data_IF_483218362536
#
_entry.id   IF_483218362536
#
_cell.length_a   1.000
_cell.length_b   1.000
_cell.length_c   1.000
_cell.angle_alpha   90.00
_cell.angle_beta   90.00
_cell.angle_gamma   90.00
#
_symmetry.space_group_name_H-M   'P 1'
#
loop_
_entity.id
_entity.type
_entity.pdbx_description
1 polymer ?
#
# COMPACT_ATOMS: atom_id res chain seq x y z
N UNK A 1 -5.71 -2.34 -19.28
CA UNK A 1 -5.61 -0.76 -19.31
C UNK A 1 -7.35 -0.36 -19.17
N UNK A 2 -7.81 -0.65 -18.65
CA UNK A 2 -9.58 -0.29 -18.25
C UNK A 2 -9.29 0.55 -16.63
N UNK A 3 -8.51 0.10 -16.13
CA UNK A 3 -8.84 0.62 -14.41
C UNK A 3 -8.04 1.94 -14.53
N UNK A 4 -7.08 2.31 -14.89
CA UNK A 4 -6.62 3.72 -14.73
C UNK A 4 -6.53 4.50 -15.45
N UNK A 5 -7.77 4.93 -16.69
CA UNK A 5 -7.58 5.94 -17.55
C UNK A 5 -7.83 7.36 -17.31
N UNK A 6 -7.27 8.39 -18.24
CA UNK A 6 -6.72 9.55 -17.92
C UNK A 6 -8.52 10.23 -18.12
N UNK A 7 -8.49 10.55 -16.56
CA UNK A 7 -9.89 11.65 -16.37
C UNK A 7 -9.74 13.00 -15.96
N UNK A 8 -8.60 13.52 -16.45
CA UNK A 8 -8.22 14.77 -15.93
C UNK A 8 -7.57 15.45 -14.61
N UNK A 9 -7.91 14.30 -13.58
CA UNK A 9 -7.36 14.77 -12.11
C UNK A 9 -6.44 13.74 -11.43
N UNK A 10 -6.05 12.69 -12.67
CA UNK A 10 -4.91 11.53 -12.12
C UNK A 10 -3.91 11.92 -13.01
N UNK A 11 -3.29 12.79 -13.89
CA UNK A 11 -2.21 13.00 -14.74
C UNK A 11 -0.96 12.30 -14.61
N UNK A 12 -0.48 12.50 -13.29
CA UNK A 12 0.11 12.10 -12.60
C UNK A 12 0.84 10.18 -13.01
N UNK A 13 -0.22 10.00 -12.29
CA UNK A 13 -0.73 8.49 -12.06
C UNK A 13 -0.47 7.59 -13.45
N UNK A 14 -1.64 7.98 -14.03
CA UNK A 14 -1.83 8.19 -15.38
C UNK A 14 -0.14 8.34 -16.35
N UNK A 15 0.47 9.33 -16.19
CA UNK A 15 1.56 9.53 -17.23
C UNK A 15 2.55 8.82 -16.65
N UNK A 16 2.65 8.15 -14.81
CA UNK A 16 3.41 6.83 -15.05
C UNK A 16 3.23 5.53 -15.89
N UNK A 17 1.87 5.18 -15.30
CA UNK A 17 1.57 4.20 -15.70
C UNK A 17 1.85 4.27 -17.39
N UNK A 18 1.75 5.43 -18.24
CA UNK A 18 1.90 5.52 -19.59
C UNK A 18 3.46 4.94 -19.95
N UNK A 19 4.41 5.44 -19.40
CA UNK A 19 5.96 5.30 -19.44
C UNK A 19 6.23 3.97 -19.46
N UNK A 20 5.79 3.28 -18.34
CA UNK A 20 5.86 2.01 -18.35
C UNK A 20 5.58 1.03 -18.98
N UNK A 21 4.13 1.44 -20.14
CA UNK A 21 3.50 0.79 -21.07
C UNK A 21 4.92 0.71 -22.30
N UNK A 22 4.69 2.52 -22.16
CA UNK A 22 5.83 2.72 -23.29
C UNK A 22 7.22 2.29 -23.30
N UNK A 23 8.01 2.50 -21.64
CA UNK A 23 9.59 1.31 -22.09
C UNK A 23 9.13 0.10 -21.98
N UNK A 24 8.10 -0.83 -21.75
CA UNK A 24 7.67 -2.02 -22.13
C UNK A 24 7.81 -1.98 -23.58
N UNK A 25 7.05 -1.32 -24.23
CA UNK A 25 7.56 -1.44 -25.91
C UNK A 25 8.59 -0.45 -26.67
N UNK A 26 9.59 -0.23 -25.60
CA UNK A 26 10.71 0.52 -26.35
C UNK A 26 10.52 1.74 -26.81
N UNK A 27 9.53 2.35 -26.70
CA UNK A 27 8.95 3.47 -27.10
C UNK A 27 8.64 5.22 -26.37
N UNK A 28 9.58 4.71 -24.98
CA UNK A 28 9.45 5.88 -24.23
C UNK A 28 9.78 7.03 -25.09
N UNK A 29 10.98 7.02 -25.84
CA UNK A 29 12.53 8.18 -26.02
C UNK A 29 10.71 9.18 -27.07
N UNK A 30 9.83 8.97 -27.40
CA UNK A 30 8.70 9.22 -28.20
C UNK A 30 8.26 10.48 -27.53
N UNK A 31 8.38 10.43 -26.02
CA UNK A 31 7.43 11.55 -25.13
C UNK A 31 8.44 12.17 -24.87
N UNK A 32 10.00 12.29 -24.71
CA UNK A 32 10.74 13.03 -24.40
C UNK A 32 11.89 13.51 -25.42
N UNK A 33 12.00 13.44 -26.83
CA UNK A 33 12.96 13.67 -27.95
C UNK A 33 11.40 14.70 -29.10
N UNK A 34 12.55 15.75 -29.34
CA UNK A 34 11.83 16.39 -30.29
C UNK A 34 11.45 15.72 -31.71
N UNK A 35 10.08 15.96 -32.65
CA UNK A 35 9.74 15.65 -33.79
C UNK A 35 11.38 15.63 -34.41
N UNK A 36 11.44 14.55 -35.59
CA UNK A 36 12.39 14.93 -35.91
C UNK A 36 12.31 15.63 -37.39
N UNK A 37 12.96 16.11 -37.44
CA UNK A 37 13.01 17.50 -38.59
C UNK A 37 13.83 16.59 -40.03
N UNK A 38 12.67 16.81 -41.25
CA UNK A 38 13.45 16.94 -42.01
C UNK A 38 14.33 15.67 -42.41
N UNK A 39 14.84 14.78 -43.64
CA UNK A 39 16.06 14.37 -44.13
C UNK A 39 16.79 15.23 -44.92
N UNK A 40 18.24 15.42 -44.87
CA UNK A 40 18.88 16.06 -45.62
C UNK A 40 18.82 15.18 -47.10
N UNK A 41 19.44 15.88 -48.45
CA UNK A 41 18.99 14.94 -49.48
C UNK A 41 20.60 14.61 -49.46
N UNK A 42 20.77 13.07 -49.39
CA UNK A 42 22.04 12.31 -49.24
C UNK A 42 22.00 11.62 -48.05
N UNK A 43 20.94 12.01 -47.11
CA UNK A 43 20.68 10.71 -45.73
C UNK A 43 20.91 9.28 -46.15
N UNK A 44 22.01 8.65 -45.40
CA UNK A 44 22.40 6.82 -45.59
C UNK A 44 21.02 6.25 -45.10
N UNK A 45 20.90 5.22 -45.72
CA UNK A 45 20.02 4.00 -46.06
C UNK A 45 19.48 4.31 -44.33
N UNK A 46 20.61 3.99 -43.02
CA UNK A 46 19.86 3.87 -41.85
C UNK A 46 19.38 5.28 -41.44
N UNK A 47 20.14 6.32 -41.41
CA UNK A 47 19.07 7.57 -40.92
C UNK A 47 17.96 7.58 -41.64
N UNK A 48 17.39 6.78 -42.73
CA UNK A 48 16.50 7.00 -42.93
C UNK A 48 15.46 5.87 -42.75
N UNK A 49 16.04 4.50 -42.30
CA UNK A 49 15.18 4.10 -41.62
C UNK A 49 14.84 4.44 -40.53
N UNK A 50 15.93 5.05 -39.60
CA UNK A 50 15.47 5.55 -38.25
C UNK A 50 14.31 6.59 -37.96
N UNK A 51 14.66 7.40 -39.34
CA UNK A 51 13.34 8.47 -39.52
C UNK A 51 12.13 7.79 -39.44
N UNK A 52 11.97 6.88 -40.56
CA UNK A 52 10.89 6.17 -40.68
C UNK A 52 10.18 5.16 -39.44
N UNK A 53 10.93 4.89 -38.50
CA UNK A 53 11.08 4.43 -37.22
C UNK A 53 9.93 5.46 -36.68
N UNK A 54 10.79 6.38 -36.30
CA UNK A 54 10.44 6.85 -35.56
C UNK A 54 8.65 7.83 -35.68
N UNK A 55 8.57 8.28 -36.79
CA UNK A 55 6.82 8.31 -37.43
C UNK A 55 6.24 7.40 -36.91
N UNK A 56 6.54 5.84 -37.76
CA UNK A 56 6.25 5.13 -36.81
C UNK A 56 5.58 4.83 -35.34
N UNK A 57 6.67 4.43 -34.59
CA UNK A 57 6.33 4.99 -32.82
C UNK A 57 5.31 5.66 -32.93
N UNK A 58 6.10 7.00 -32.85
CA UNK A 58 5.09 8.23 -32.87
C UNK A 58 3.28 8.01 -32.73
N UNK A 59 2.69 7.70 -34.10
CA UNK A 59 1.60 7.30 -34.68
C UNK A 59 0.88 6.03 -33.76
N UNK A 60 1.97 5.16 -33.46
CA UNK A 60 1.51 4.22 -32.00
C UNK A 60 1.55 4.70 -30.78
N UNK A 61 2.57 5.75 -30.22
CA UNK A 61 2.40 6.13 -29.18
C UNK A 61 1.44 7.03 -28.56
N UNK A 62 1.07 7.91 -30.25
CA UNK A 62 -0.65 8.71 -30.26
C UNK A 62 -1.72 7.83 -30.04
N UNK A 63 -1.73 6.46 -30.84
CA UNK A 63 -2.32 5.93 -30.55
C UNK A 63 -2.99 5.06 -28.89
N UNK A 64 -1.84 4.62 -28.06
CA UNK A 64 -1.57 4.25 -26.85
C UNK A 64 -2.25 5.44 -25.90
N UNK A 65 -1.42 6.79 -26.24
CA UNK A 65 -2.79 7.92 -25.26
C UNK A 65 -3.62 8.12 -25.78
N UNK A 66 -3.94 8.15 -26.79
CA UNK A 66 -6.31 8.48 -26.99
C UNK A 66 -6.53 7.58 -26.13
N UNK A 67 -6.03 5.86 -26.36
CA UNK A 67 -6.92 5.02 -25.92
C UNK A 67 -6.90 4.68 -24.41
N UNK A 68 -5.87 5.50 -23.90
CA UNK A 68 -5.67 5.41 -22.08
C UNK A 68 -6.82 6.47 -21.69
N UNK A 69 -7.00 7.31 -22.71
CA UNK A 69 -8.45 8.51 -21.68
C UNK A 69 -9.61 8.25 -21.89
N UNK A 70 -10.51 8.91 -20.61
CA UNK A 70 -11.23 9.29 -21.17
C UNK A 70 -12.10 9.61 -22.59
N UNK A 71 -13.38 9.37 -22.70
CA UNK A 71 -14.02 9.51 -24.25
C UNK A 71 -14.19 10.65 -24.09
N UNK A 72 -14.29 12.09 -23.47
CA UNK A 72 -14.62 13.38 -23.25
C UNK A 72 -13.31 14.13 -23.01
N UNK A 73 -12.32 13.59 -22.73
CA UNK A 73 -10.91 14.16 -23.03
C UNK A 73 -10.10 13.77 -24.50
N UNK A 74 -10.56 12.10 -24.67
CA UNK A 74 -9.71 11.95 -26.04
C UNK A 74 -10.46 12.30 -27.33
N UNK A 75 -11.43 13.30 -27.05
CA UNK A 75 -12.12 14.00 -28.30
C UNK A 75 -11.63 15.38 -28.28
N UNK A 76 -11.10 15.97 -27.38
CA UNK A 76 -10.24 17.17 -27.29
C UNK A 76 -8.74 17.06 -28.18
N UNK A 77 -8.45 15.38 -28.26
CA UNK A 77 -7.03 15.71 -28.58
C UNK A 77 -6.78 14.54 -29.98
N UNK A 78 -7.88 14.02 -30.01
CA UNK A 78 -7.90 12.81 -31.25
C UNK A 78 -7.87 13.62 -32.41
N UNK A 79 -7.72 14.71 -33.11
CA UNK A 79 -7.39 15.20 -34.55
C UNK A 79 -6.29 15.48 -34.37
N UNK A 80 -5.20 15.76 -33.34
CA UNK A 80 -3.83 16.14 -32.98
C UNK A 80 -3.30 14.92 -33.68
N UNK A 81 -2.06 15.68 -35.20
CA UNK A 81 -1.18 14.30 -35.53
C UNK A 81 -0.30 13.40 -35.15
N UNK A 82 0.25 14.65 -34.06
CA UNK A 82 1.37 13.73 -33.30
C UNK A 82 1.76 14.19 -32.09
N UNK A 83 2.60 13.15 -31.45
CA UNK A 83 2.53 13.42 -29.71
C UNK A 83 2.77 14.16 -28.92
N UNK A 84 3.87 15.37 -29.71
CA UNK A 84 4.14 16.74 -28.94
C UNK A 84 3.23 17.73 -28.77
N UNK A 85 1.71 17.39 -29.87
CA UNK A 85 1.03 18.41 -29.90
C UNK A 85 0.10 18.02 -28.98
N UNK A 86 0.02 16.71 -28.65
CA UNK A 86 -0.89 16.15 -27.44
C UNK A 86 -0.58 16.66 -26.12
N UNK A 87 1.02 16.12 -25.82
CA UNK A 87 1.45 16.39 -24.93
C UNK A 87 1.56 17.70 -23.75
N UNK A 88 2.31 18.84 -24.88
CA UNK A 88 2.00 19.92 -24.41
C UNK A 88 1.37 20.72 -23.78
N UNK A 89 -0.03 20.60 -24.40
CA UNK A 89 -1.22 21.40 -24.18
C UNK A 89 -1.80 20.41 -22.46
N UNK A 90 -1.43 19.32 -22.99
CA UNK A 90 -1.83 18.72 -21.55
C UNK A 90 -0.84 18.77 -20.32
N UNK A 91 0.08 18.75 -20.47
CA UNK A 91 1.24 19.57 -19.47
C UNK A 91 0.65 20.78 -18.66
N UNK A 92 0.28 22.00 -19.41
CA UNK A 92 0.39 22.65 -19.12
C UNK A 92 -1.18 22.59 -18.32
N UNK A 93 -1.80 22.08 -18.77
CA UNK A 93 -3.36 22.04 -18.04
C UNK A 93 -3.47 20.91 -16.62
N UNK A 94 -2.82 20.12 -16.87
CA UNK A 94 -3.51 19.09 -15.76
C UNK A 94 -2.07 18.68 -14.93
N UNK A 95 -0.84 18.95 -15.27
CA UNK A 95 0.58 18.92 -14.34
C UNK A 95 -0.07 20.04 -13.28
N UNK A 96 0.33 19.31 -12.14
CA UNK A 96 -0.20 19.59 -10.44
C UNK A 96 1.51 20.17 -10.66
N UNK A 97 1.46 21.54 -9.90
CA UNK A 97 2.65 22.09 -9.67
C UNK A 97 3.64 21.42 -8.69
N UNK A 98 5.13 21.01 -8.81
CA UNK A 98 5.43 20.71 -7.93
C UNK A 98 5.43 20.87 -6.22
N UNK A 99 5.15 22.68 -6.39
CA UNK A 99 5.10 23.29 -5.07
C UNK A 99 3.58 23.08 -4.75
N UNK A 100 2.21 22.98 -5.21
CA UNK A 100 1.17 22.32 -4.76
C UNK A 100 1.23 20.89 -3.97
N UNK A 101 1.88 20.24 -5.21
CA UNK A 101 2.20 19.05 -4.50
C UNK A 101 2.94 18.68 -3.42
N UNK A 102 4.05 19.20 -2.91
CA UNK A 102 4.86 19.83 -1.54
C UNK A 102 3.64 20.45 -0.73
N UNK A 103 3.16 21.23 -0.90
CA UNK A 103 2.11 22.19 0.25
C UNK A 103 1.25 20.92 0.63
N UNK A 104 0.58 19.87 -0.16
CA UNK A 104 -0.75 19.07 0.45
C UNK A 104 0.36 17.99 1.13
N UNK A 105 1.17 17.70 0.71
CA UNK A 105 2.07 16.13 1.32
C UNK A 105 2.16 16.65 2.70
N UNK A 106 2.92 17.90 2.84
CA UNK A 106 3.66 18.54 3.68
C UNK A 106 2.25 18.76 4.89
N UNK A 107 1.03 19.28 4.26
CA UNK A 107 -0.26 19.65 5.27
C UNK A 107 -0.62 18.08 5.46
N UNK A 108 -0.56 16.74 4.76
CA UNK A 108 -0.76 15.70 5.69
C UNK A 108 0.09 14.90 6.23
N UNK A 109 1.20 15.25 6.24
CA UNK A 109 2.21 15.13 7.32
C UNK A 109 2.22 15.14 8.36
N UNK A 110 2.17 16.64 8.20
CA UNK A 110 2.03 17.45 10.04
C UNK A 110 0.81 17.27 10.29
N UNK A 111 -0.63 17.07 9.33
CA UNK A 111 -1.95 17.16 10.15
C UNK A 111 -2.63 15.12 10.42
N UNK A 112 -1.62 14.32 10.06
CA UNK A 112 -1.85 12.94 10.50
C UNK A 112 -1.93 12.17 11.79
N UNK A 113 -2.57 11.55 12.21
CA UNK A 113 -2.84 10.85 13.87
C UNK A 113 -3.01 9.34 13.40
N UNK A 114 -2.20 9.09 14.53
CA UNK A 114 -2.58 7.68 14.44
C UNK A 114 -3.45 7.23 15.47
N UNK A 115 -5.05 6.73 15.18
CA UNK A 115 -5.99 6.22 15.94
C UNK A 115 -5.10 5.37 17.17
N UNK A 116 -5.75 5.63 17.99
CA UNK A 116 -5.91 4.19 19.10
C UNK A 116 -6.16 3.15 19.21
N UNK A 117 -5.21 2.13 19.57
CA UNK A 117 -5.42 0.32 19.12
C UNK A 117 -4.87 0.43 17.87
N UNK A 118 -4.76 1.10 16.65
CA UNK A 118 -4.52 0.58 15.23
C UNK A 118 -2.74 0.68 15.36
N UNK A 119 -2.75 0.05 14.35
CA UNK A 119 -1.30 -1.16 14.42
C UNK A 119 -0.33 0.08 14.14
N UNK A 120 0.76 0.49 14.57
CA UNK A 120 1.96 1.11 14.63
C UNK A 120 2.70 1.13 13.35
N UNK A 121 2.47 0.12 12.95
CA UNK A 121 3.64 -0.48 11.44
C UNK A 121 2.83 0.19 10.28
N UNK A 122 1.70 -0.24 10.18
CA UNK A 122 0.51 0.16 9.17
C UNK A 122 0.77 1.86 9.33
N UNK A 123 0.77 2.90 10.67
CA UNK A 123 0.96 4.12 10.39
C UNK A 123 2.35 4.47 10.50
N UNK A 124 3.33 3.78 10.69
CA UNK A 124 4.83 3.98 10.52
C UNK A 124 5.29 3.73 8.93
N UNK A 125 4.98 2.60 8.31
CA UNK A 125 5.22 2.68 6.66
C UNK A 125 4.71 4.14 5.99
N UNK A 126 2.86 4.57 6.17
CA UNK A 126 2.70 5.58 5.30
C UNK A 126 3.70 6.85 5.98
N UNK A 127 3.69 7.08 7.40
CA UNK A 127 4.77 8.08 7.62
C UNK A 127 5.41 8.41 6.84
N UNK A 128 6.57 7.04 6.42
CA UNK A 128 7.79 6.71 5.48
C UNK A 128 7.43 6.64 4.55
N UNK A 129 6.31 6.85 4.04
CA UNK A 129 5.79 7.27 2.16
C UNK A 129 6.17 8.70 2.12
N UNK A 130 5.27 9.52 3.01
CA UNK A 130 4.91 10.77 3.11
C UNK A 130 6.93 11.10 3.22
N UNK A 131 7.55 10.97 4.31
CA UNK A 131 9.22 11.17 4.22
C UNK A 131 9.49 11.33 3.06
N UNK A 132 9.09 9.97 2.43
CA UNK A 132 10.25 10.20 1.20
C UNK A 132 9.57 10.74 -0.04
N UNK A 133 8.51 11.14 -0.40
CA UNK A 133 7.67 11.87 -0.37
C UNK A 133 8.09 13.52 -0.65
N UNK A 134 8.77 13.82 0.23
CA UNK A 134 9.20 15.05 0.38
C UNK A 134 10.41 15.44 0.22
N UNK A 135 11.30 14.41 0.42
CA UNK A 135 12.64 14.57 -0.17
C UNK A 135 12.83 14.27 -1.75
N UNK A 136 12.25 13.66 -2.37
CA UNK A 136 11.34 14.07 -3.67
C UNK A 136 11.48 14.93 -4.04
N UNK A 137 10.73 15.81 -3.07
CA UNK A 137 10.31 17.18 -3.12
C UNK A 137 11.16 18.06 -2.91
N UNK A 138 12.43 17.94 -2.62
CA UNK A 138 13.01 18.85 -1.80
C UNK A 138 12.67 19.58 -0.98
N UNK A 139 11.86 19.44 0.10
CA UNK A 139 10.93 20.20 0.77
C UNK A 139 11.86 20.70 1.95
N UNK A 140 13.00 20.08 2.17
CA UNK A 140 14.27 20.89 3.01
C UNK A 140 14.46 20.40 4.79
N UNK A 141 13.20 19.50 4.92
CA UNK A 141 13.50 19.00 6.36
C UNK A 141 14.25 18.20 6.48
N UNK A 142 14.53 18.48 7.71
CA UNK A 142 15.84 17.03 7.85
C UNK A 142 15.41 16.10 8.83
N UNK A 143 15.77 15.08 9.12
CA UNK A 143 15.73 13.67 9.77
C UNK A 143 14.84 13.54 11.40
N UNK A 144 15.31 14.54 11.98
CA UNK A 144 15.55 14.86 13.33
C UNK A 144 13.76 15.84 13.02
N UNK A 145 13.00 16.75 12.33
CA UNK A 145 12.00 17.44 12.58
C UNK A 145 10.96 16.04 11.96
N UNK A 146 11.65 15.01 11.00
CA UNK A 146 10.17 14.04 10.33
C UNK A 146 10.46 12.97 11.55
N UNK A 147 10.63 12.42 12.46
CA UNK A 147 11.14 12.06 13.99
C UNK A 147 10.17 12.55 14.73
N UNK A 148 10.43 13.81 14.74
CA UNK A 148 9.47 14.75 16.38
C UNK A 148 8.52 14.54 15.32
N UNK A 149 7.63 15.32 14.50
CA UNK A 149 6.26 14.48 13.69
C UNK A 149 6.13 13.39 13.88
N UNK A 150 6.44 12.37 13.45
CA UNK A 150 6.36 10.99 13.66
C UNK A 150 5.62 10.45 14.90
N UNK A 151 6.30 10.79 16.06
CA UNK A 151 6.35 10.79 17.52
C UNK A 151 4.85 11.43 18.11
N UNK A 152 4.93 13.01 17.35
CA UNK A 152 3.71 13.86 17.43
C UNK A 152 2.17 13.09 17.34
N UNK A 153 2.52 12.41 16.18
CA UNK A 153 1.34 11.54 15.46
C UNK A 153 0.60 10.14 16.28
N UNK A 154 1.61 10.06 17.04
CA UNK A 154 1.11 8.70 17.86
C UNK A 154 0.40 9.07 19.40
N UNK A 155 -0.43 8.38 19.40
CA UNK A 155 -2.03 7.99 20.37
C UNK A 155 -0.80 8.40 21.71
N UNK A 156 -1.32 9.01 23.30
CA UNK A 156 -1.10 8.94 24.68
C UNK A 156 -0.74 7.86 24.78
N UNK A 157 -1.24 6.60 24.56
CA UNK A 157 -0.80 5.49 24.76
C UNK A 157 0.84 5.18 24.54
N UNK A 158 1.46 5.64 23.85
CA UNK A 158 3.10 5.63 23.15
C UNK A 158 3.44 6.60 24.25
N UNK A 159 3.17 7.96 25.19
CA UNK A 159 3.78 8.63 25.91
C UNK A 159 5.39 7.68 26.37
N UNK A 160 4.99 6.53 27.07
CA UNK A 160 6.43 5.70 27.79
C UNK A 160 7.37 5.47 26.88
N UNK A 161 7.10 5.18 25.92
CA UNK A 161 7.80 5.30 24.52
C UNK A 161 8.41 6.65 24.27
N UNK A 162 7.60 7.45 23.77
CA UNK A 162 8.30 9.02 23.97
C UNK A 162 9.30 9.40 24.65
N UNK A 163 8.97 9.09 25.87
CA UNK A 163 9.80 9.76 27.04
C UNK A 163 11.18 9.43 26.93
N UNK A 164 11.16 7.43 26.77
CA UNK A 164 12.46 7.13 26.92
C UNK A 164 13.28 7.55 25.57
N UNK A 165 12.51 7.43 24.49
CA UNK A 165 13.37 7.94 23.14
C UNK A 165 14.15 9.25 23.27
N UNK A 166 13.29 10.27 23.90
CA UNK A 166 13.43 11.73 23.91
C UNK A 166 14.90 11.53 25.18
N UNK A 167 15.00 10.59 26.25
CA UNK A 167 16.13 10.62 26.87
C UNK A 167 17.36 10.13 26.38
N UNK A 168 17.16 9.23 25.50
CA UNK A 168 18.58 8.32 24.93
C UNK A 168 19.20 8.89 24.01
N UNK A 169 18.97 9.93 23.41
CA UNK A 169 19.38 10.72 22.45
C UNK A 169 20.16 9.74 21.39
N UNK A 170 19.75 9.11 20.86
CA UNK A 170 20.03 8.07 19.62
C UNK A 170 19.81 9.11 18.24
N UNK A 171 20.49 9.11 17.23
CA UNK A 171 20.08 9.37 15.96
C UNK A 171 20.34 7.86 15.61
N UNK A 172 18.85 8.49 14.60
CA UNK A 172 18.11 7.13 14.29
C UNK A 172 17.65 7.34 12.50
N UNK A 173 17.57 6.79 12.31
CA UNK A 173 16.89 6.47 10.63
C UNK A 173 15.03 6.46 11.19
N UNK A 174 14.65 7.12 10.64
CA UNK A 174 13.16 6.76 10.50
C UNK A 174 12.71 5.10 10.12
N UNK A 175 13.27 3.97 9.55
CA UNK A 175 12.93 2.76 9.28
C UNK A 175 13.17 2.37 10.82
N UNK A 176 14.58 2.85 11.72
CA UNK A 176 15.03 2.28 13.07
C UNK A 176 13.50 2.77 14.05
N UNK A 177 13.29 4.01 13.65
CA UNK A 177 11.95 3.97 14.92
C UNK A 177 10.59 3.67 14.44
N UNK A 178 10.71 3.04 13.42
CA UNK A 178 9.07 2.48 13.05
C UNK A 178 9.55 1.24 14.23
N UNK A 179 10.57 0.32 13.82
CA UNK A 179 11.06 -0.70 14.09
C UNK A 179 10.67 -0.91 15.54
N UNK A 180 11.84 0.03 16.06
CA UNK A 180 11.27 0.42 17.95
C UNK A 180 9.81 0.40 18.45
N UNK A 181 9.35 1.40 17.52
CA UNK A 181 7.53 1.37 18.20
C UNK A 181 6.69 -0.07 18.05
N UNK A 182 7.51 -0.75 16.78
CA UNK A 182 6.83 -2.38 16.91
C UNK A 182 6.92 -3.31 17.61
N UNK A 183 8.35 -2.78 18.09
CA UNK A 183 8.62 -3.51 19.28
C UNK A 183 8.10 -3.21 20.06
N UNK A 184 7.69 -2.27 20.81
CA UNK A 184 7.38 -1.43 21.77
C UNK A 184 5.47 -2.03 22.21
N UNK A 185 5.16 -1.92 20.83
CA UNK A 185 3.49 -2.35 20.78
C UNK A 185 3.29 -4.31 20.92
N UNK A 186 4.52 -4.65 20.17
CA UNK A 186 4.14 -5.96 21.04
C UNK A 186 4.65 -6.54 22.01
N UNK A 187 5.22 -5.51 23.01
CA UNK A 187 5.77 -6.11 24.53
C UNK A 187 4.68 -5.25 25.15
N UNK A 188 3.93 -4.04 25.12
CA UNK A 188 2.97 -3.54 25.95
C UNK A 188 1.32 -4.11 25.83
N UNK A 189 1.40 -4.97 24.63
CA UNK A 189 -0.20 -5.40 24.41
C UNK A 189 -0.10 -7.28 24.27
N UNK A 190 1.21 -7.36 24.93
CA UNK A 190 1.47 -8.87 25.83
C UNK A 190 1.16 -8.74 27.25
N UNK A 191 1.29 -7.37 27.88
CA UNK A 191 0.92 -7.69 29.48
C UNK A 191 -0.52 -6.80 29.49
N UNK A 192 -1.62 -7.17 29.43
CA UNK A 192 -2.41 -7.46 29.91
C UNK A 192 -2.37 -8.56 30.71
N UNK A 193 -2.06 -8.64 32.43
CA UNK A 193 -2.38 -9.72 32.88
C UNK A 193 -3.61 -9.44 33.22
N UNK A 194 -4.28 -10.61 33.26
CA UNK A 194 -5.48 -10.71 34.20
C UNK A 194 -5.44 -10.35 35.87
N UNK A 195 -6.05 -9.60 35.97
CA UNK A 195 -6.08 -9.12 37.33
C UNK A 195 -7.50 -9.82 37.86
N UNK A 196 -6.29 -11.05 38.56
CA UNK A 196 -6.72 -12.27 39.59
C UNK A 196 -7.00 -11.11 40.82
N UNK A 197 -7.86 -10.34 40.84
CA UNK A 197 -8.58 -9.99 42.66
C UNK A 197 -9.41 -11.54 43.01
N UNK A 198 -8.32 -11.71 44.62
CA UNK A 198 -8.38 -13.07 44.80
C UNK A 198 -7.40 -13.46 46.09
N UNK A 199 -7.78 -12.25 47.34
CA UNK A 199 -7.35 -12.41 48.89
C UNK A 199 -6.31 -13.03 49.03
N UNK A 200 -6.06 -11.93 50.16
CA UNK A 200 -4.94 -12.30 51.09
C UNK A 200 -5.18 -13.22 52.22
N UNK A 201 -4.60 -14.14 52.64
CA UNK A 201 -4.63 -14.75 53.78
C UNK A 201 -3.11 -15.22 54.48
N UNK A 202 -2.90 -14.53 55.20
CA UNK A 202 -1.92 -14.78 56.50
C UNK A 202 -1.78 -15.75 57.59
N UNK A 203 -1.20 -16.73 57.76
CA UNK A 203 -0.43 -17.16 58.88
C UNK A 203 0.46 -18.36 58.69
N UNK A 204 1.89 -17.65 58.73
CA UNK A 204 2.78 -18.24 59.70
C UNK A 204 2.90 -20.69 60.05
N UNK A 205 4.08 -21.02 60.04
CA UNK A 205 5.01 -21.61 60.92
C UNK A 205 4.67 -23.31 60.67
N UNK A 206 6.20 -23.37 60.20
CA UNK A 206 7.38 -24.38 60.30
C UNK A 206 6.99 -25.80 60.44
N UNK A 207 8.03 -26.60 59.65
CA UNK A 207 7.83 -27.82 59.82
C UNK A 207 8.99 -28.91 58.74
N UNK A 208 10.10 -29.57 59.46
CA UNK A 208 10.66 -30.24 58.42
C UNK A 208 10.39 -31.94 58.66
N UNK A 209 10.59 -32.69 57.87
CA UNK A 209 10.76 -34.05 57.81
C UNK A 209 11.06 -34.54 56.76
N UNK A 210 12.30 -35.59 56.16
CA UNK A 210 11.99 -36.30 54.91
C UNK A 210 11.64 -37.61 54.92
N UNK A 211 11.22 -37.91 54.46
CA UNK A 211 11.55 -39.80 54.14
C UNK A 211 10.86 -39.96 52.62
N UNK A 212 11.92 -40.85 51.96
CA UNK A 212 11.94 -41.42 50.64
C UNK A 212 11.35 -43.26 51.02
N UNK A 213 10.55 -43.67 50.20
CA UNK A 213 10.84 -44.79 49.64
C UNK A 213 9.84 -45.68 48.83
N UNK A 214 9.79 -46.56 48.05
CA UNK A 214 8.93 -46.73 46.56
C UNK A 214 7.81 -48.26 46.87
N UNK A 215 7.57 -48.45 46.32
CA UNK A 215 7.04 -49.98 45.53
C UNK A 215 6.16 -50.95 46.08
N UNK A 216 4.66 -50.92 44.71
CA UNK A 216 4.67 -52.60 44.47
C UNK A 216 3.50 -52.06 43.44
N UNK A 217 3.46 -52.33 42.87
CA UNK A 217 3.29 -53.39 41.62
C UNK A 217 2.10 -54.95 41.70
N UNK A 218 1.78 -54.65 40.60
CA UNK A 218 0.59 -55.49 40.45
C UNK A 218 0.32 -55.41 38.80
N UNK A 219 0.91 -56.79 38.21
CA UNK A 219 0.73 -56.90 36.79
C UNK A 219 -0.26 -58.21 36.30
N UNK A 220 -1.16 -57.38 35.58
CA UNK A 220 -1.57 -58.88 34.18
C UNK A 220 -2.00 -58.63 32.98
N UNK A 221 -0.83 -58.72 32.43
CA UNK A 221 -1.14 -59.17 30.33
C UNK A 221 -1.71 -60.01 30.57
N UNK A 222 -2.91 -60.24 28.91
CA UNK A 222 -2.24 -59.78 27.75
C UNK A 222 -3.96 -60.57 26.64
N UNK A 223 -3.90 -60.10 25.69
CA UNK A 223 -3.86 -60.22 24.78
C UNK A 223 -4.99 -60.11 23.60
N UNK A 224 -4.17 -59.09 22.74
CA UNK A 224 -3.68 -59.49 20.98
C UNK A 224 -5.48 -60.15 20.55
N UNK A 225 -5.86 -60.20 19.23
CA UNK A 225 -6.14 -58.55 18.63
C UNK A 225 -7.46 -59.30 17.10
N UNK A 226 -7.05 -57.89 16.41
CA UNK A 226 -7.63 -57.92 14.47
C UNK A 226 -8.86 -57.15 14.34
N UNK A 227 -8.01 -56.36 13.09
CA UNK A 227 -8.24 -55.56 11.82
C UNK A 227 -10.23 -56.63 11.53
N UNK A 228 -10.77 -55.75 10.51
CA UNK A 228 -10.32 -54.49 9.60
C UNK A 228 -11.86 -54.10 9.09
N UNK A 229 -11.80 -52.36 8.42
CA UNK A 229 -12.34 -52.02 7.20
C UNK A 229 -14.23 -51.95 7.56
N UNK A 230 -14.24 -50.65 7.22
CA UNK A 230 -15.30 -50.40 6.13
C UNK A 230 -16.92 -49.65 6.47
N UNK A 231 -17.34 -48.43 5.63
CA UNK A 231 -18.53 -48.12 5.71
C UNK A 231 -18.92 -46.37 5.83
N UNK A 232 -18.96 -45.77 4.76
CA UNK A 232 -18.93 -44.52 4.64
C UNK A 232 -21.13 -44.75 4.72
N UNK A 233 -22.14 -43.55 4.18
CA UNK A 233 -22.74 -43.03 5.22
C UNK A 233 -23.92 -42.97 5.35
N UNK A 234 -25.37 -42.17 5.84
CA UNK A 234 -25.89 -41.06 5.25
C UNK A 234 -25.97 -39.82 5.53
N UNK A 235 -25.70 -38.26 5.11
CA UNK A 235 -26.87 -37.85 4.79
C UNK A 235 -28.12 -37.26 4.97
N UNK A 236 -27.41 -35.78 4.73
CA UNK A 236 -28.46 -34.15 5.22
C UNK A 236 -30.67 -34.43 5.27
N UNK A 237 -30.93 -33.79 5.38
CA UNK A 237 -31.63 -32.70 4.69
C UNK A 237 -31.69 -31.51 4.35
N UNK A 238 -31.38 -30.80 2.60
CA UNK A 238 -32.04 -30.01 2.26
C UNK A 238 -33.30 -29.70 2.99
N UNK A 239 -33.83 -28.33 3.19
CA UNK A 239 -35.30 -27.37 3.16
C UNK A 239 -34.90 -26.45 2.21
N UNK A 240 -35.38 -26.53 0.93
CA UNK A 240 -35.26 -25.24 -0.37
C UNK A 240 -36.94 -24.68 0.15
N UNK A 241 -36.71 -23.87 -0.57
CA UNK A 241 -38.12 -22.75 -1.54
C UNK A 241 -38.52 -21.28 -0.42
N UNK A 242 -38.93 -20.39 -1.30
CA UNK A 242 -39.70 -19.93 -2.58
C UNK A 242 -40.08 -18.54 -3.07
N UNK A 243 -38.90 -18.05 -3.93
CA UNK A 243 -39.34 -16.60 -4.68
C UNK A 243 -40.73 -16.45 -4.10
N UNK A 244 -41.23 -14.99 -4.39
CA UNK A 244 -42.36 -14.26 -4.78
C UNK A 244 -41.96 -12.87 -4.54
N UNK A 245 -42.03 -11.87 -5.72
CA UNK A 245 -42.81 -11.91 -7.31
C UNK A 245 -43.97 -10.94 -7.25
N UNK A 246 -43.16 -9.58 -7.38
CA UNK A 246 -44.49 -8.11 -8.26
C UNK A 246 -43.58 -6.59 -7.84
N UNK A 247 -43.46 -6.27 -8.91
CA UNK A 247 -44.39 -5.62 -10.22
C UNK A 247 -45.14 -4.19 -10.12
N UNK A 248 -45.10 -4.06 -11.21
CA UNK A 248 -45.49 -2.02 -11.55
C UNK A 248 -44.59 -1.01 -10.91
N UNK A 249 -44.26 0.16 -11.98
CA UNK A 249 -44.97 0.58 -12.81
C UNK A 249 -43.93 1.83 -13.22
N UNK A 250 -43.75 2.32 -14.29
CA UNK A 250 -43.60 3.47 -15.15
C UNK A 250 -44.77 4.67 -14.44
N UNK A 251 -44.37 5.86 -14.65
CA UNK A 251 -44.88 6.95 -15.11
C UNK A 251 -44.35 8.12 -15.42
N UNK A 252 -44.59 9.16 -16.22
CA UNK A 252 -43.34 9.94 -17.09
C UNK A 252 -43.70 11.48 -16.48
N UNK A 253 -42.68 11.90 -16.40
CA UNK A 253 -43.14 14.08 -17.05
C UNK A 253 -43.67 14.68 -15.92
N UNK A 254 -42.47 15.82 -15.53
CA UNK A 254 -42.81 16.98 -16.20
C UNK A 254 -41.13 17.70 -16.24
#
# INVERSE_FOLDING_TARGET
>A
METNKFNGTNYNDWMRDLRIVLDFKNQGYVLDKPLPTALPEGSLPEERLTFKKWYEDNRKVRSIILASMTNEIQKQYDRLEDVPSIMLPMKDVYVVPKRHIRYATTKVFFGIKMAERSSVHSHGVKMLSLVEKLEDLKAGLNNDTYIDVILQSLPLSYDPFIVSYNMNGLEKSIHELINMLVQYEATTHKSEPAILVGEASTSKVKGKGARRWKRKKGKRTAVIATTSTGGVPPAAPKGKGKREGRGFSAIEDK
#
